data_IF_197882261779
#
_entry.id   IF_197882261779
#
_cell.length_a   1.000
_cell.length_b   1.000
_cell.length_c   1.000
_cell.angle_alpha   90.00
_cell.angle_beta   90.00
_cell.angle_gamma   90.00
#
_symmetry.space_group_name_H-M   'P 1'
#
loop_
_entity.id
_entity.type
_entity.pdbx_description
1 polymer ?
#
# COMPACT_ATOMS: atom_id res chain seq x y z
N UNK A 1 -43.34 -27.77 -8.23
CA UNK A 1 -43.55 -27.73 -6.47
C UNK A 1 -42.35 -28.47 -6.01
N UNK A 2 -42.01 -29.86 -6.55
CA UNK A 2 -40.72 -30.06 -6.27
C UNK A 2 -39.45 -29.67 -6.30
N UNK A 3 -39.26 -28.57 -7.80
CA UNK A 3 -38.38 -28.15 -8.15
C UNK A 3 -37.76 -26.58 -7.10
N UNK A 4 -38.62 -26.34 -6.64
CA UNK A 4 -39.29 -25.20 -6.00
C UNK A 4 -38.31 -25.65 -4.29
N UNK A 5 -38.45 -26.33 -3.67
CA UNK A 5 -37.85 -27.15 -2.81
C UNK A 5 -36.61 -27.32 -2.62
N UNK A 6 -36.49 -27.98 -3.99
CA UNK A 6 -34.57 -28.09 -4.17
C UNK A 6 -34.05 -26.65 -3.96
N UNK A 7 -34.35 -26.09 -4.22
CA UNK A 7 -33.42 -24.40 -4.73
C UNK A 7 -33.30 -23.52 -3.20
N UNK A 8 -34.61 -23.99 -2.48
CA UNK A 8 -34.53 -23.30 -1.31
C UNK A 8 -33.62 -24.28 -0.08
N UNK A 9 -33.39 -25.24 -0.42
CA UNK A 9 -32.72 -26.27 0.58
C UNK A 9 -31.49 -25.78 0.54
N UNK A 10 -30.75 -25.89 -1.08
CA UNK A 10 -30.13 -25.43 -1.84
C UNK A 10 -28.87 -24.26 -1.40
N UNK A 11 -29.90 -22.97 -1.13
CA UNK A 11 -29.67 -21.77 -0.36
C UNK A 11 -29.35 -21.52 1.12
N UNK A 12 -30.59 -22.57 1.43
CA UNK A 12 -30.37 -22.62 3.32
C UNK A 12 -28.74 -23.25 3.66
N UNK A 13 -28.28 -24.19 3.02
CA UNK A 13 -27.13 -24.74 2.98
C UNK A 13 -26.09 -23.68 2.71
N UNK A 14 -26.38 -23.30 1.75
CA UNK A 14 -25.56 -22.44 1.59
C UNK A 14 -24.88 -21.19 2.26
N UNK A 15 -26.34 -20.78 2.65
CA UNK A 15 -25.98 -19.52 3.74
C UNK A 15 -25.85 -20.23 5.02
N UNK A 16 -25.90 -21.48 5.31
CA UNK A 16 -25.44 -21.75 6.90
C UNK A 16 -23.97 -22.07 6.62
N UNK A 17 -23.20 -22.74 6.00
CA UNK A 17 -22.09 -22.70 5.54
C UNK A 17 -21.11 -22.00 5.42
N UNK A 18 -21.51 -20.39 4.91
CA UNK A 18 -21.34 -19.47 4.83
C UNK A 18 -21.06 -18.74 6.36
N UNK A 19 -21.98 -18.90 7.37
CA UNK A 19 -22.03 -18.26 8.18
C UNK A 19 -21.42 -19.33 9.29
N UNK A 20 -21.26 -20.62 9.35
CA UNK A 20 -20.14 -21.54 9.87
C UNK A 20 -19.17 -21.08 9.95
N UNK A 21 -18.46 -20.89 8.61
CA UNK A 21 -17.01 -20.77 8.02
C UNK A 21 -16.38 -19.23 8.63
N UNK A 22 -17.25 -18.03 8.24
CA UNK A 22 -17.56 -17.00 9.38
C UNK A 22 -16.71 -17.04 10.64
N UNK A 23 -18.35 -18.14 10.99
CA UNK A 23 -17.46 -17.67 12.55
C UNK A 23 -16.17 -18.41 13.29
N UNK A 24 -15.79 -19.44 12.34
CA UNK A 24 -14.47 -20.72 12.62
C UNK A 24 -13.29 -19.54 12.35
N UNK A 25 -12.98 -18.40 11.42
CA UNK A 25 -12.24 -17.56 11.17
C UNK A 25 -11.87 -16.85 11.98
N UNK A 26 -12.84 -16.65 13.20
CA UNK A 26 -13.25 -15.56 14.16
C UNK A 26 -13.16 -15.75 15.52
N UNK A 27 -12.86 -17.39 15.72
CA UNK A 27 -12.45 -17.81 17.06
C UNK A 27 -10.40 -17.82 17.07
N UNK A 28 -10.09 -17.49 18.02
CA UNK A 28 -8.95 -17.82 18.97
C UNK A 28 -7.99 -19.28 18.42
N UNK A 29 -7.31 -18.83 18.07
CA UNK A 29 -5.85 -20.43 17.73
C UNK A 29 -5.96 -21.07 19.36
N UNK A 30 -5.62 -22.65 18.57
CA UNK A 30 -5.82 -23.35 19.60
C UNK A 30 -4.38 -23.12 20.38
N UNK A 31 -3.06 -22.64 19.50
CA UNK A 31 -2.09 -22.59 20.35
C UNK A 31 -1.94 -20.84 20.11
N UNK A 32 -0.60 -20.29 21.00
CA UNK A 32 -0.45 -19.11 21.23
C UNK A 32 0.12 -18.48 19.18
N UNK A 33 0.49 -17.97 18.48
CA UNK A 33 1.20 -17.62 17.60
C UNK A 33 1.84 -16.62 17.53
N UNK A 34 3.09 -16.42 17.52
CA UNK A 34 4.19 -14.69 17.38
C UNK A 34 4.22 -14.79 16.25
N UNK A 35 3.78 -12.89 15.24
CA UNK A 35 4.13 -12.65 14.27
C UNK A 35 5.14 -11.30 14.15
N UNK A 36 6.06 -11.41 13.83
CA UNK A 36 6.65 -9.88 13.31
C UNK A 36 6.40 -9.54 12.33
N UNK A 37 6.01 -7.97 12.65
CA UNK A 37 5.38 -7.15 11.57
C UNK A 37 6.31 -6.12 11.31
N UNK A 38 6.44 -6.04 9.77
CA UNK A 38 7.51 -4.98 9.40
C UNK A 38 6.55 -3.66 9.06
N UNK A 39 6.53 -2.17 9.44
CA UNK A 39 5.96 -1.24 9.69
C UNK A 39 6.80 0.54 9.38
N UNK A 40 6.19 1.06 8.79
CA UNK A 40 7.33 2.36 8.13
C UNK A 40 5.67 3.42 8.84
N UNK A 41 6.46 4.28 8.81
CA UNK A 41 5.91 5.76 9.59
C UNK A 41 5.38 6.22 8.24
N UNK A 42 4.06 5.46 7.77
CA UNK A 42 3.43 6.31 6.61
C UNK A 42 1.59 6.13 6.99
N UNK A 43 0.95 7.53 6.68
CA UNK A 43 -0.31 6.78 7.19
C UNK A 43 -1.22 5.91 6.71
N UNK A 44 -0.80 5.53 5.46
CA UNK A 44 -1.53 3.96 4.97
C UNK A 44 -1.09 3.06 5.71
N UNK A 45 -0.19 2.56 5.89
CA UNK A 45 -0.03 1.49 7.27
C UNK A 45 -0.10 1.69 9.02
N UNK A 46 -0.20 3.30 8.88
CA UNK A 46 -0.61 3.29 10.17
C UNK A 46 -1.82 2.85 11.38
N UNK A 47 -3.00 1.97 10.49
CA UNK A 47 -3.85 1.18 10.33
C UNK A 47 -3.03 -0.19 11.29
N UNK A 48 -2.35 -0.29 10.91
CA UNK A 48 -1.58 -1.93 11.37
C UNK A 48 -0.40 -1.56 12.82
N UNK A 49 -0.53 -0.31 13.43
CA UNK A 49 -0.14 -0.53 14.63
C UNK A 49 -1.43 -1.18 15.48
N UNK A 50 -2.21 -1.39 15.10
CA UNK A 50 -3.34 -1.59 15.76
C UNK A 50 -3.55 -2.98 15.97
N UNK A 51 -2.68 -3.68 14.81
CA UNK A 51 -2.61 -4.84 14.68
C UNK A 51 -2.62 -6.09 15.91
N UNK A 52 -1.73 -5.71 16.82
CA UNK A 52 -1.27 -5.93 18.39
C UNK A 52 -2.95 -6.58 19.13
N UNK A 53 -3.34 -5.44 18.90
CA UNK A 53 -4.49 -5.15 19.83
C UNK A 53 -5.74 -6.23 19.43
N UNK A 54 -5.75 -5.80 17.79
CA UNK A 54 -6.78 -6.76 17.34
C UNK A 54 -6.74 -8.41 17.17
N UNK A 55 -5.20 -8.57 17.25
CA UNK A 55 -4.97 -9.78 16.59
C UNK A 55 -4.56 -10.67 18.09
N UNK A 56 -4.51 -9.97 19.26
CA UNK A 56 -4.61 -10.55 20.54
C UNK A 56 -5.41 -11.92 20.66
N UNK A 57 -6.96 -11.12 20.42
CA UNK A 57 -8.25 -11.71 20.46
C UNK A 57 -8.21 -13.34 19.99
N UNK A 58 -7.35 -13.16 19.03
CA UNK A 58 -7.19 -14.44 18.21
C UNK A 58 -5.82 -14.99 18.56
N UNK A 59 -5.20 -15.01 20.21
CA UNK A 59 -4.06 -16.37 20.57
C UNK A 59 -3.23 -15.35 19.52
N UNK A 60 -2.94 -14.07 18.75
CA UNK A 60 -1.59 -13.84 18.09
C UNK A 60 -0.55 -12.78 19.05
N UNK A 61 0.74 -13.04 19.09
CA UNK A 61 1.27 -11.49 19.51
C UNK A 61 1.86 -11.16 18.24
N UNK A 62 1.89 -9.80 18.37
CA UNK A 62 2.43 -9.00 17.20
C UNK A 62 4.16 -8.65 17.76
N UNK A 63 4.73 -8.42 16.98
CA UNK A 63 6.14 -7.88 17.22
C UNK A 63 6.65 -6.74 15.89
N UNK A 64 6.31 -5.52 16.15
CA UNK A 64 6.78 -4.55 15.45
C UNK A 64 7.64 -4.28 15.15
N UNK A 65 8.12 -4.25 14.34
CA UNK A 65 10.59 -4.17 13.34
C UNK A 65 9.77 -2.70 12.88
N UNK A 66 10.52 -2.02 13.35
CA UNK A 66 10.34 -0.30 12.04
C UNK A 66 11.73 -0.24 11.53
N UNK A 67 10.74 0.15 10.00
CA UNK A 67 11.78 0.56 9.04
C UNK A 67 11.89 2.13 8.42
N UNK A 68 12.99 2.38 7.78
CA UNK A 68 12.60 3.61 7.31
C UNK A 68 12.52 3.74 6.16
N UNK A 69 12.58 2.50 5.04
CA UNK A 69 12.34 2.27 3.67
C UNK A 69 11.64 1.20 3.42
N UNK A 70 10.79 1.02 2.69
CA UNK A 70 9.93 -0.29 1.85
C UNK A 70 11.08 -1.31 1.57
N UNK A 71 12.54 -1.06 0.74
CA UNK A 71 13.17 -1.81 0.46
C UNK A 71 13.73 -2.59 1.70
N UNK A 72 13.95 -2.26 2.71
CA UNK A 72 14.59 -2.87 3.57
C UNK A 72 13.61 -3.70 4.48
N UNK A 73 12.32 -2.88 4.34
CA UNK A 73 11.18 -4.29 5.02
C UNK A 73 11.67 -5.52 3.75
N UNK A 74 11.19 -5.04 2.68
CA UNK A 74 10.87 -6.05 1.36
C UNK A 74 12.46 -6.97 1.91
N UNK A 75 13.22 -6.61 1.87
CA UNK A 75 14.26 -7.74 1.91
C UNK A 75 14.51 -8.58 3.54
N UNK A 76 14.27 -7.85 4.35
CA UNK A 76 13.69 -8.61 5.71
C UNK A 76 12.80 -9.65 5.82
N UNK A 77 11.39 -9.29 5.00
CA UNK A 77 10.24 -10.19 4.54
C UNK A 77 11.05 -11.40 3.60
N UNK A 78 11.74 -10.81 2.64
CA UNK A 78 12.39 -11.62 1.89
C UNK A 78 13.24 -13.13 2.29
N UNK A 79 13.88 -12.09 3.28
CA UNK A 79 14.86 -13.88 4.08
C UNK A 79 14.12 -14.26 5.54
N UNK A 80 13.10 -13.78 5.60
CA UNK A 80 12.23 -14.45 6.61
C UNK A 80 12.37 -13.87 7.73
N UNK A 81 13.46 -12.51 8.29
CA UNK A 81 13.56 -11.64 9.54
C UNK A 81 12.05 -11.31 9.80
N UNK A 82 12.00 -11.24 9.21
CA UNK A 82 9.75 -10.74 9.91
C UNK A 82 9.45 -11.51 9.19
N UNK A 83 7.53 -11.45 9.31
CA UNK A 83 6.54 -12.86 8.46
C UNK A 83 5.78 -12.16 8.00
N UNK A 84 5.63 -10.50 8.46
CA UNK A 84 4.51 -9.82 7.54
C UNK A 84 5.11 -8.55 7.09
N UNK A 85 4.80 -7.82 6.28
CA UNK A 85 5.33 -6.34 5.83
C UNK A 85 4.24 -5.57 5.23
N UNK A 86 4.72 -4.30 4.97
CA UNK A 86 3.68 -3.35 4.07
C UNK A 86 5.05 -2.82 3.23
N UNK A 87 4.81 -2.61 2.04
CA UNK A 87 5.43 -1.82 1.24
C UNK A 87 4.92 -1.29 -0.20
N UNK A 88 5.26 -1.13 -0.81
CA UNK A 88 5.00 -0.68 -2.62
C UNK A 88 4.44 -1.59 -3.50
N UNK A 89 3.55 -1.79 -4.35
CA UNK A 89 2.81 -2.36 -4.82
C UNK A 89 4.02 -3.13 -6.15
N UNK A 90 5.35 -2.51 -6.74
CA UNK A 90 6.15 -2.25 -7.32
C UNK A 90 7.16 -3.77 -6.66
N UNK A 91 7.50 -3.62 -5.16
CA UNK A 91 8.18 -4.45 -4.39
C UNK A 91 8.27 -5.93 -4.70
N UNK A 92 7.15 -6.13 -4.53
CA UNK A 92 7.10 -7.48 -5.01
C UNK A 92 7.32 -8.08 -6.30
N UNK A 93 7.32 -7.26 -7.29
CA UNK A 93 7.93 -7.07 -9.13
C UNK A 93 9.09 -7.14 -8.80
N UNK A 94 10.23 -6.37 -8.47
CA UNK A 94 11.19 -5.84 -7.94
C UNK A 94 11.88 -7.61 -7.20
N UNK A 95 11.30 -7.57 -5.84
CA UNK A 95 11.91 -8.96 -5.69
C UNK A 95 11.92 -10.31 -6.27
N UNK A 96 10.69 -10.37 -6.90
CA UNK A 96 10.27 -11.59 -7.90
C UNK A 96 11.73 -11.52 -9.49
N UNK A 97 11.58 -9.91 -9.48
CA UNK A 97 13.14 -10.06 -10.82
C UNK A 97 14.16 -10.43 -10.28
N UNK A 98 14.53 -10.23 -9.10
CA UNK A 98 15.77 -11.06 -8.38
C UNK A 98 15.55 -11.84 -7.81
N UNK A 99 14.68 -12.89 -8.42
CA UNK A 99 14.57 -14.50 -8.02
C UNK A 99 13.62 -14.64 -6.75
N UNK A 100 13.17 -13.75 -6.14
CA UNK A 100 12.85 -13.89 -4.64
C UNK A 100 11.27 -14.66 -4.92
N UNK A 101 11.08 -15.95 -4.45
CA UNK A 101 9.56 -16.74 -4.24
C UNK A 101 9.31 -16.64 -2.59
N UNK A 102 9.52 -16.21 -1.98
CA UNK A 102 9.17 -16.55 -0.44
C UNK A 102 8.24 -15.10 -0.41
N UNK A 103 7.71 -14.25 -1.16
CA UNK A 103 6.83 -12.89 -0.89
C UNK A 103 5.41 -13.18 -1.25
N UNK A 104 4.18 -12.68 -0.93
CA UNK A 104 2.80 -13.58 -0.97
C UNK A 104 1.88 -12.07 -0.75
N UNK A 105 1.69 -11.31 -1.67
CA UNK A 105 0.34 -10.35 -1.17
C UNK A 105 -1.01 -11.15 -0.90
N UNK A 106 -1.14 -10.42 0.51
CA UNK A 106 -2.90 -10.76 0.71
C UNK A 106 -3.97 -9.99 1.09
N UNK A 107 -3.37 -8.91 1.09
CA UNK A 107 -4.48 -7.68 1.06
C UNK A 107 -3.27 -6.15 0.03
N UNK A 108 -4.25 -5.17 -0.19
CA UNK A 108 -4.07 -3.84 -0.35
C UNK A 108 -3.98 -3.28 0.90
N UNK A 109 -3.70 -1.80 0.97
CA UNK A 109 -3.49 -1.02 1.59
C UNK A 109 -4.59 0.28 1.38
N UNK A 110 -4.93 0.75 -0.04
CA UNK A 110 -5.49 2.16 -0.49
C UNK A 110 -4.75 2.55 -1.43
N UNK A 111 -4.64 3.81 -1.53
CA UNK A 111 -4.18 5.13 -2.55
C UNK A 111 -4.02 6.37 -1.86
N UNK A 112 -3.54 7.10 -2.58
CA UNK A 112 -3.57 8.64 -1.99
C UNK A 112 -2.51 8.71 -1.14
N UNK A 113 -1.47 7.98 -0.81
CA UNK A 113 -0.36 8.32 0.04
C UNK A 113 0.94 9.22 -0.79
N UNK A 114 1.11 8.98 -1.62
CA UNK A 114 1.65 9.61 -2.42
C UNK A 114 1.38 11.12 -2.90
N UNK A 115 2.48 11.88 -2.77
CA UNK A 115 1.85 13.59 -3.31
C UNK A 115 2.87 14.13 -4.37
N UNK A 116 2.25 15.00 -4.98
CA UNK A 116 3.73 16.32 -5.65
C UNK A 116 3.08 17.19 -5.03
N UNK A 117 4.27 17.84 -4.75
CA UNK A 117 4.42 19.19 -3.38
C UNK A 117 5.00 20.17 -4.50
N UNK A 118 4.53 21.93 -4.75
CA UNK A 118 5.47 22.97 -5.34
C UNK A 118 5.13 23.75 -4.23
N UNK A 119 6.08 24.79 -4.38
CA UNK A 119 6.09 25.99 -3.20
C UNK A 119 4.65 26.92 -3.29
N UNK A 120 4.20 27.53 -1.99
CA UNK A 120 3.14 28.28 -2.22
C UNK A 120 3.14 29.06 -2.87
N UNK A 121 1.68 29.36 -3.58
CA UNK A 121 1.43 30.39 -4.46
C UNK A 121 2.18 30.05 -5.83
N UNK A 122 2.49 28.84 -5.59
CA UNK A 122 3.34 28.52 -7.37
C UNK A 122 1.81 26.80 -7.90
N UNK A 123 1.58 27.09 -9.08
CA UNK A 123 1.12 25.75 -9.42
C UNK A 123 1.62 25.09 -10.73
N UNK A 124 1.35 23.99 -10.95
CA UNK A 124 1.12 23.32 -12.61
C UNK A 124 0.05 22.70 -12.86
N UNK A 125 -0.65 23.13 -13.67
CA UNK A 125 -1.88 22.75 -14.46
C UNK A 125 -1.51 21.94 -15.38
N UNK A 126 -0.32 21.46 -16.17
CA UNK A 126 0.11 20.45 -17.16
C UNK A 126 0.75 19.93 -16.90
N UNK A 127 0.89 18.23 -17.82
CA UNK A 127 2.20 17.69 -17.56
C UNK A 127 3.17 17.99 -18.51
N UNK A 128 2.96 19.09 -19.38
CA UNK A 128 3.80 19.53 -19.88
C UNK A 128 4.79 20.88 -19.58
N UNK A 129 4.43 21.46 -18.37
CA UNK A 129 4.84 22.00 -17.44
C UNK A 129 5.87 21.62 -16.94
N UNK A 130 5.74 20.46 -16.47
CA UNK A 130 7.05 19.64 -15.78
C UNK A 130 8.03 19.48 -16.67
N UNK A 131 8.19 19.83 -17.49
CA UNK A 131 9.52 19.73 -18.65
C UNK A 131 10.32 20.60 -18.35
N UNK A 132 9.89 21.86 -17.91
CA UNK A 132 10.69 23.16 -17.71
C UNK A 132 10.70 22.99 -16.13
N UNK A 133 10.71 22.11 -15.11
CA UNK A 133 10.79 22.52 -13.90
C UNK A 133 11.75 21.23 -13.07
N UNK A 134 12.83 21.85 -12.39
CA UNK A 134 13.81 20.78 -11.66
C UNK A 134 12.53 20.01 -10.24
N UNK A 135 12.72 18.65 -10.69
CA UNK A 135 11.74 17.44 -10.09
C UNK A 135 12.75 16.63 -9.18
N UNK A 136 12.51 16.83 -7.90
CA UNK A 136 13.06 16.10 -6.86
C UNK A 136 12.14 14.72 -6.54
N UNK A 137 12.77 13.71 -6.91
CA UNK A 137 12.20 12.07 -6.74
C UNK A 137 13.56 11.36 -6.73
N UNK A 138 12.72 10.16 -5.90
CA UNK A 138 13.89 8.74 -5.41
C UNK A 138 13.44 8.36 -6.75
N UNK A 139 14.23 7.62 -6.95
CA UNK A 139 14.16 6.83 -8.04
C UNK A 139 13.72 5.41 -7.87
N UNK A 140 13.02 4.41 -8.13
CA UNK A 140 12.66 3.06 -7.72
C UNK A 140 11.25 2.99 -6.84
N UNK A 141 10.93 4.22 -6.85
CA UNK A 141 9.83 4.61 -5.27
C UNK A 141 8.39 4.42 -6.33
N UNK A 142 7.47 3.92 -5.84
CA UNK A 142 6.07 4.00 -6.37
C UNK A 142 5.94 4.97 -6.64
N UNK A 143 6.11 6.02 -5.80
CA UNK A 143 5.77 7.45 -6.49
C UNK A 143 6.64 8.02 -7.58
N UNK A 144 7.66 7.54 -7.65
CA UNK A 144 8.67 7.60 -8.86
C UNK A 144 7.68 6.69 -9.88
N UNK A 145 7.57 5.44 -9.65
CA UNK A 145 6.82 5.06 -10.61
C UNK A 145 5.52 5.69 -11.80
N UNK A 146 4.61 6.19 -10.55
CA UNK A 146 3.42 7.20 -10.85
C UNK A 146 3.87 8.24 -11.69
N UNK A 147 5.09 8.81 -11.33
CA UNK A 147 5.34 10.09 -11.91
C UNK A 147 5.58 9.75 -13.33
N UNK A 148 6.45 9.12 -13.24
CA UNK A 148 7.08 8.85 -14.75
C UNK A 148 5.96 8.25 -15.67
N UNK A 149 5.20 7.21 -15.19
CA UNK A 149 4.04 6.95 -16.11
C UNK A 149 2.96 7.96 -16.13
N UNK A 150 2.95 9.02 -15.43
CA UNK A 150 2.19 10.63 -15.99
C UNK A 150 2.55 11.24 -16.80
N UNK A 151 3.99 11.17 -17.08
CA UNK A 151 4.60 11.99 -18.04
C UNK A 151 4.74 11.43 -19.24
N UNK A 152 4.47 9.93 -19.60
CA UNK A 152 4.38 9.22 -20.36
C UNK A 152 2.85 9.41 -21.04
N UNK A 153 2.02 9.59 -19.85
CA UNK A 153 0.73 9.88 -20.78
C UNK A 153 0.33 10.95 -21.23
N UNK A 154 1.22 12.06 -20.61
CA UNK A 154 1.33 13.54 -21.00
C UNK A 154 1.93 13.66 -22.24
N UNK A 155 2.90 12.40 -23.13
CA UNK A 155 3.53 12.79 -24.05
C UNK A 155 4.84 13.58 -23.77
N UNK A 156 5.06 13.46 -22.52
CA UNK A 156 6.34 13.76 -21.78
C UNK A 156 7.45 12.89 -21.94
N UNK A 157 8.73 12.69 -22.47
CA UNK A 157 9.91 11.94 -22.31
C UNK A 157 10.13 11.86 -20.41
N UNK A 158 10.68 10.95 -20.13
CA UNK A 158 11.30 11.41 -18.64
C UNK A 158 12.46 11.89 -18.49
N UNK A 159 13.46 11.10 -19.87
CA UNK A 159 14.79 12.06 -19.67
C UNK A 159 14.86 13.57 -20.18
N UNK A 160 13.74 14.02 -20.82
CA UNK A 160 13.68 15.41 -21.00
C UNK A 160 13.32 16.45 -19.45
N UNK A 161 13.13 15.82 -18.74
CA UNK A 161 12.46 16.43 -17.45
C UNK A 161 14.14 16.56 -16.43
N UNK A 162 14.28 17.68 -16.19
CA UNK A 162 15.12 18.27 -14.78
C UNK A 162 15.18 17.35 -13.83
N UNK A 163 15.43 15.50 -13.68
CA UNK A 163 15.12 15.37 -12.54
C UNK A 163 16.55 15.63 -11.55
N UNK A 164 15.94 15.64 -10.30
CA UNK A 164 17.22 15.67 -9.28
C UNK A 164 16.78 14.44 -7.92
N UNK A 165 17.67 13.50 -8.23
CA UNK A 165 17.49 12.28 -7.09
C UNK A 165 17.60 12.06 -5.74
N UNK A 166 16.73 12.88 -5.08
CA UNK A 166 16.53 12.94 -4.04
C UNK A 166 17.22 12.02 -2.73
N UNK A 167 18.10 11.60 -2.26
CA UNK A 167 18.24 10.18 -1.40
C UNK A 167 17.84 10.62 0.06
N UNK A 168 17.56 9.82 0.64
CA UNK A 168 17.00 9.90 2.31
C UNK A 168 15.69 9.97 2.47
N UNK A 169 15.26 10.35 3.68
CA UNK A 169 13.75 10.59 3.82
C UNK A 169 13.11 11.87 3.52
N UNK A 170 11.51 11.76 3.07
CA UNK A 170 11.33 13.18 3.43
C UNK A 170 11.38 14.34 3.59
N UNK A 171 11.47 14.06 4.52
CA UNK A 171 12.33 15.54 4.57
C UNK A 171 13.54 16.22 4.26
N UNK A 172 14.47 15.72 3.08
CA UNK A 172 15.11 16.11 2.68
C UNK A 172 14.54 16.62 1.28
N UNK A 173 13.46 16.43 0.95
CA UNK A 173 12.17 16.73 0.05
C UNK A 173 12.07 18.43 0.19
N UNK A 174 11.61 18.15 1.40
CA UNK A 174 10.78 19.51 2.34
C UNK A 174 12.17 21.08 2.09
N UNK A 175 13.55 20.27 2.71
CA UNK A 175 14.20 21.49 3.21
C UNK A 175 14.38 21.58 1.43
N UNK A 176 14.76 20.86 0.62
CA UNK A 176 15.03 21.07 -1.33
C UNK A 176 14.11 21.74 -1.51
N UNK A 177 12.74 22.16 -1.36
CA UNK A 177 11.48 22.81 -1.96
C UNK A 177 11.78 24.55 -1.17
N UNK A 178 11.80 24.33 -0.08
CA UNK A 178 12.80 25.55 0.89
C UNK A 178 13.85 26.05 0.52
N UNK A 179 15.02 25.49 -0.04
CA UNK A 179 15.95 26.40 -0.10
C UNK A 179 15.87 26.24 -1.95
N UNK A 180 14.52 26.09 -2.81
CA UNK A 180 14.55 26.56 -3.58
C UNK A 180 15.82 25.82 -4.73
N UNK A 181 15.99 24.36 -4.11
CA UNK A 181 17.10 23.62 -5.31
C UNK A 181 15.81 22.93 -6.01
N UNK A 182 14.86 22.53 -5.90
CA UNK A 182 13.98 22.16 -6.62
C UNK A 182 12.57 22.83 -6.91
N UNK A 183 11.47 23.05 -7.93
CA UNK A 183 10.48 23.39 -8.08
C UNK A 183 9.08 22.67 -7.70
N UNK A 184 9.26 21.39 -7.83
CA UNK A 184 8.36 20.28 -7.83
C UNK A 184 9.01 18.95 -6.91
N UNK A 185 8.11 18.75 -5.94
CA UNK A 185 9.18 17.22 -5.28
C UNK A 185 7.86 16.21 -5.11
N UNK A 186 8.49 15.07 -5.67
CA UNK A 186 7.29 13.55 -5.80
C UNK A 186 7.62 12.91 -4.52
N UNK A 187 6.87 13.63 -3.67
CA UNK A 187 7.38 12.22 -2.08
C UNK A 187 5.96 12.07 -1.26
N UNK A 188 5.58 11.32 -0.72
CA UNK A 188 4.56 11.01 0.14
C UNK A 188 4.35 11.91 1.53
N UNK A 189 3.21 10.85 1.88
CA UNK A 189 2.50 11.25 3.17
C UNK A 189 3.66 11.04 4.58
N UNK A 190 3.79 11.92 5.23
CA UNK A 190 3.11 12.97 6.35
C UNK A 190 3.89 14.15 5.64
N UNK A 191 5.25 13.95 4.66
CA UNK A 191 5.72 15.65 3.96
C UNK A 191 4.93 16.31 3.39
N UNK A 192 4.12 16.02 2.60
CA UNK A 192 3.32 16.67 2.11
C UNK A 192 2.46 17.51 2.97
N UNK A 193 1.54 17.23 4.05
CA UNK A 193 0.68 17.42 4.50
C UNK A 193 1.74 18.52 5.54
N UNK A 194 3.01 17.98 5.80
CA UNK A 194 4.18 19.32 6.42
C UNK A 194 4.14 20.26 5.83
N UNK A 195 4.36 20.19 4.83
CA UNK A 195 5.18 21.32 3.50
C UNK A 195 3.52 22.48 3.68
N UNK A 196 2.50 21.76 3.81
CA UNK A 196 1.14 22.52 3.89
C UNK A 196 1.14 23.31 4.82
N UNK A 197 0.59 22.58 5.92
CA UNK A 197 0.54 22.92 7.44
C UNK A 197 1.50 24.02 7.97
N UNK A 198 2.98 24.03 7.59
CA UNK A 198 3.96 24.82 8.14
C UNK A 198 3.86 25.93 6.80
N UNK A 199 3.15 26.14 5.88
CA UNK A 199 2.55 26.98 5.32
C UNK A 199 3.60 27.64 3.72
N UNK A 200 4.67 27.00 3.68
CA UNK A 200 5.72 26.71 2.46
C UNK A 200 5.19 26.09 1.27
N UNK A 201 4.53 24.66 0.94
CA UNK A 201 3.64 24.19 0.16
C UNK A 201 2.20 24.15 -0.40
N UNK A 202 1.88 23.80 -1.26
CA UNK A 202 0.91 23.56 -1.66
C UNK A 202 0.67 22.50 -2.51
N UNK A 203 -0.56 21.45 -2.68
CA UNK A 203 -0.81 20.53 -4.24
C UNK A 203 -1.09 21.34 -5.22
N UNK A 204 -0.16 20.64 -6.51
CA UNK A 204 -0.10 21.07 -7.50
C UNK A 204 -1.68 21.10 -8.54
N UNK A 205 -2.04 21.76 -9.17
CA UNK A 205 -3.08 20.98 -10.03
C UNK A 205 -3.01 19.28 -10.75
N UNK A 206 -2.01 19.15 -11.49
CA UNK A 206 -2.05 17.94 -11.35
C UNK A 206 -1.54 16.85 -10.49
N UNK A 207 -2.09 15.49 -10.89
CA UNK A 207 -1.79 14.22 -9.54
C UNK A 207 -1.50 13.31 -10.68
N UNK A 208 -0.18 13.01 -9.68
CA UNK A 208 -0.19 11.44 -10.67
C UNK A 208 -0.78 10.00 -10.12
N UNK A 209 -1.38 10.27 -9.20
CA UNK A 209 -2.54 8.91 -8.80
C UNK A 209 -3.25 8.59 -9.53
N UNK A 210 -3.69 9.54 -10.65
CA UNK A 210 -4.71 9.67 -11.62
C UNK A 210 -4.11 9.08 -12.76
N UNK A 211 -2.72 8.46 -12.56
CA UNK A 211 -2.20 7.81 -13.96
C UNK A 211 -3.00 6.41 -14.44
N UNK A 212 -3.56 6.19 -15.45
CA UNK A 212 -4.29 5.29 -16.08
C UNK A 212 -3.43 3.61 -16.24
N UNK A 213 -2.15 3.56 -16.59
CA UNK A 213 -0.86 2.74 -16.74
C UNK A 213 -0.96 2.27 -15.65
N UNK A 214 -0.46 2.86 -14.37
CA UNK A 214 -0.28 2.32 -13.22
C UNK A 214 -1.13 2.43 -11.97
N UNK A 215 -2.03 3.31 -11.93
CA UNK A 215 -2.72 3.08 -11.26
C UNK A 215 -2.30 4.09 -9.83
N UNK A 216 -3.32 4.43 -8.47
CA UNK A 216 -3.44 5.01 -7.16
C UNK A 216 -2.99 4.11 -6.69
N UNK A 217 -2.91 2.84 -6.23
CA UNK A 217 -2.03 1.83 -5.23
C UNK A 217 -0.79 2.47 -4.65
N UNK A 218 -0.89 2.57 -3.05
CA UNK A 218 0.48 2.63 -2.13
C UNK A 218 0.95 1.63 -1.89
N UNK A 219 0.35 0.16 -1.43
CA UNK A 219 1.06 -0.62 -0.83
C UNK A 219 0.51 -1.79 -0.73
N UNK A 220 1.09 -2.98 -0.70
CA UNK A 220 0.50 -4.33 -0.08
C UNK A 220 1.14 -5.03 1.12
N UNK A 221 0.15 -5.37 1.76
CA UNK A 221 0.24 -6.12 2.62
C UNK A 221 0.94 -7.76 2.37
N UNK A 222 2.16 -8.07 2.57
CA UNK A 222 2.48 -9.34 2.42
C UNK A 222 2.76 -9.83 3.53
N UNK A 223 3.20 -11.48 3.26
CA UNK A 223 3.73 -12.44 4.20
C UNK A 223 4.58 -13.25 3.42
N UNK A 224 5.65 -13.33 4.45
CA UNK A 224 6.36 -14.64 3.89
C UNK A 224 5.69 -15.79 3.80
N UNK A 225 5.95 -16.73 2.43
CA UNK A 225 5.45 -17.77 2.19
C UNK A 225 6.04 -19.28 3.15
N UNK A 226 6.92 -19.31 3.40
CA UNK A 226 7.07 -20.31 4.49
C UNK A 226 6.57 -19.91 5.87
N UNK A 227 6.20 -18.55 6.37
CA UNK A 227 5.18 -18.76 7.66
C UNK A 227 3.97 -18.40 7.24
N UNK A 228 3.48 -18.41 6.22
CA UNK A 228 2.25 -18.51 5.40
C UNK A 228 1.38 -20.07 5.77
N UNK A 229 2.64 -20.87 5.04
CA UNK A 229 2.55 -22.06 4.85
C UNK A 229 2.05 -23.12 6.53
N UNK A 230 2.98 -22.54 7.17
CA UNK A 230 3.51 -23.04 8.68
C UNK A 230 2.06 -22.59 9.41
N UNK A 231 1.86 -21.47 9.01
CA UNK A 231 0.25 -20.84 10.17
C UNK A 231 -0.90 -20.35 9.18
N UNK A 232 -1.44 -20.93 8.58
CA UNK A 232 -1.96 -20.43 7.74
C UNK A 232 -3.32 -19.89 8.26
N UNK A 233 -3.87 -20.37 9.29
CA UNK A 233 -4.90 -19.94 10.26
C UNK A 233 -4.34 -18.76 10.56
N UNK A 234 -3.34 -18.65 11.46
CA UNK A 234 -2.80 -17.45 11.73
C UNK A 234 -3.00 -16.68 11.47
N UNK A 235 -2.59 -16.52 9.69
CA UNK A 235 -2.09 -15.69 8.47
C UNK A 235 -4.10 -14.87 7.96
N UNK A 236 -4.48 -16.12 8.32
CA UNK A 236 -6.26 -16.03 7.89
C UNK A 236 -6.97 -14.82 9.18
N UNK A 237 -6.33 -15.65 10.47
CA UNK A 237 -7.14 -14.18 11.56
C UNK A 237 -6.18 -12.65 11.83
N UNK A 238 -5.24 -12.95 11.00
CA UNK A 238 -4.36 -11.33 10.73
C UNK A 238 -5.33 -10.14 9.77
N UNK A 239 -5.42 -10.98 8.77
CA UNK A 239 -6.09 -10.42 7.59
C UNK A 239 -7.71 -9.97 7.98
N UNK A 240 -7.95 -11.11 8.56
CA UNK A 240 -9.34 -10.34 9.79
C UNK A 240 -9.48 -9.22 10.63
N UNK A 241 -8.44 -9.17 11.02
CA UNK A 241 -8.05 -8.25 12.27
C UNK A 241 -7.57 -7.11 11.06
N UNK A 242 -7.27 -7.48 10.25
CA UNK A 242 -6.74 -6.00 9.48
C UNK A 242 -7.75 -5.31 8.31
N UNK A 243 -8.83 -6.33 7.99
CA UNK A 243 -9.74 -6.08 7.23
C UNK A 243 -10.93 -4.90 8.51
N UNK A 244 -10.55 -5.14 9.70
CA UNK A 244 -11.92 -4.75 11.06
C UNK A 244 -10.96 -3.48 10.72
N UNK A 245 -9.53 -3.48 11.24
CA UNK A 245 -9.00 -2.30 11.81
C UNK A 245 -9.49 -0.95 10.47
N UNK A 246 -9.36 -1.61 8.87
CA UNK A 246 -9.54 -0.73 8.37
C UNK A 246 -10.77 -0.13 8.11
N UNK A 247 -12.26 -0.97 8.34
CA UNK A 247 -13.54 -0.66 8.86
C UNK A 247 -13.33 0.47 10.16
N UNK A 248 -12.75 0.28 11.01
CA UNK A 248 -12.17 1.20 12.32
C UNK A 248 -11.98 2.29 11.72
N UNK A 249 -10.87 2.68 10.70
CA UNK A 249 -9.67 3.55 10.61
C UNK A 249 -10.90 4.53 9.39
N UNK A 250 -11.78 3.74 8.53
CA UNK A 250 -12.47 4.89 7.40
C UNK A 250 -13.79 5.05 8.33
N UNK A 251 -14.31 4.27 9.19
CA UNK A 251 -15.31 4.73 10.35
C UNK A 251 -14.99 5.63 11.49
N UNK A 252 -13.76 6.03 11.60
CA UNK A 252 -14.14 7.05 12.80
C UNK A 252 -12.49 7.47 12.09
N UNK A 253 -12.06 8.75 11.32
CA UNK A 253 -10.80 9.49 10.60
C UNK A 253 -10.32 10.13 11.69
N UNK A 254 -10.91 10.82 12.64
CA UNK A 254 -10.50 11.31 13.44
C UNK A 254 -10.03 10.96 14.37
N UNK A 255 -9.96 9.86 15.04
CA UNK A 255 -9.72 8.91 15.74
C UNK A 255 -8.10 8.17 15.63
N UNK A 256 -8.46 8.15 14.08
CA UNK A 256 -7.29 7.38 13.19
C UNK A 256 -6.54 8.95 12.96
N UNK A 257 -6.52 9.59 13.05
CA UNK A 257 -5.46 11.13 12.62
C UNK A 257 -4.86 11.13 14.29
N UNK A 258 -5.69 11.19 15.33
CA UNK A 258 -5.06 11.28 16.53
C UNK A 258 -3.98 10.12 16.59
N UNK A 259 -4.49 8.88 16.72
CA UNK A 259 -3.97 7.44 16.70
C UNK A 259 -2.29 7.41 15.63
N UNK A 260 -2.66 8.05 14.85
CA UNK A 260 -1.70 8.27 13.87
C UNK A 260 -0.78 9.62 14.11
N UNK A 261 -1.33 10.71 14.78
CA UNK A 261 -0.01 11.67 15.13
C UNK A 261 0.43 11.18 16.48
N UNK A 262 -0.17 10.64 17.80
CA UNK A 262 0.56 10.10 18.69
C UNK A 262 1.78 9.06 18.14
N UNK A 263 1.37 8.03 17.39
CA UNK A 263 2.54 6.97 17.17
C UNK A 263 3.42 7.40 16.25
N UNK A 264 3.19 8.22 15.66
CA UNK A 264 4.11 8.95 14.17
C UNK A 264 5.07 9.89 14.95
N UNK A 265 4.91 10.41 16.14
CA UNK A 265 5.08 11.61 16.65
C UNK A 265 5.19 13.40 15.87
N UNK A 266 3.32 13.57 15.32
CA UNK A 266 3.35 14.44 14.18
C UNK A 266 2.34 15.53 14.97
N UNK A 267 2.32 16.65 14.75
CA UNK A 267 1.04 17.37 15.00
C UNK A 267 -0.38 16.72 14.65
N UNK A 268 -1.24 17.07 15.47
CA UNK A 268 -2.74 16.80 15.08
C UNK A 268 -2.75 17.31 13.66
N UNK A 269 -2.73 18.80 13.54
CA UNK A 269 -2.88 18.78 12.27
C UNK A 269 -2.46 18.29 10.90
N UNK A 270 -0.80 17.91 10.82
CA UNK A 270 0.28 17.12 9.96
C UNK A 270 -0.66 15.84 9.71
N UNK A 271 -1.51 15.15 10.47
CA UNK A 271 -1.72 13.68 10.98
C UNK A 271 -3.18 13.99 10.12
N UNK A 272 -4.45 14.81 10.11
CA UNK A 272 -5.24 15.39 9.85
C UNK A 272 -5.65 15.61 8.25
N UNK A 273 -4.22 16.24 7.89
CA UNK A 273 -4.11 16.50 6.58
C UNK A 273 -3.47 15.11 5.81
N UNK A 274 -2.43 15.01 6.45
CA UNK A 274 -1.90 13.30 5.52
C UNK A 274 -3.11 12.53 5.58
N UNK A 275 -4.18 12.12 6.24
CA UNK A 275 -5.05 11.11 6.07
C UNK A 275 -6.29 11.79 5.27
N UNK A 276 -6.50 13.24 5.35
CA UNK A 276 -7.54 13.33 4.09
C UNK A 276 -7.27 12.99 2.64
N UNK A 277 -6.28 12.96 2.02
CA UNK A 277 -5.81 12.21 1.01
C UNK A 277 -5.82 10.93 0.90
N UNK A 278 -5.34 10.09 1.72
CA UNK A 278 -5.28 8.74 2.28
C UNK A 278 -6.83 7.51 1.98
N UNK A 279 -6.90 7.02 1.11
CA UNK A 279 -8.39 5.67 1.31
C UNK A 279 -7.63 4.85 1.39
N UNK A 280 -7.88 4.44 2.37
CA UNK A 280 -7.67 3.17 2.89
C UNK A 280 -8.23 1.98 2.16
N UNK A 281 -8.18 0.52 1.76
CA UNK A 281 -8.92 -0.33 0.89
C UNK A 281 -7.96 -1.46 0.85
N UNK A 282 -8.63 -2.54 0.99
CA UNK A 282 -7.88 -3.97 0.58
C UNK A 282 -7.60 -4.82 -0.33
N UNK A 283 -7.87 -3.73 -1.15
CA UNK A 283 -8.34 -4.52 -2.84
C UNK A 283 -6.55 -4.48 -3.30
N UNK A 284 -5.87 -5.76 -3.38
CA UNK A 284 -5.33 -6.25 -4.14
C UNK A 284 -4.41 -5.57 -5.43
N UNK A 285 -5.96 -5.30 -6.40
CA UNK A 285 -5.42 -4.65 -8.09
C UNK A 285 -4.41 -5.42 -8.73
N UNK A 286 -4.48 -6.29 -8.80
CA UNK A 286 -3.30 -7.93 -9.51
C UNK A 286 -3.18 -7.27 -10.76
N UNK A 287 -3.78 -6.93 -11.73
CA UNK A 287 -4.01 -6.59 -13.38
C UNK A 287 -2.95 -5.08 -12.57
N UNK A 288 -3.48 -4.15 -12.41
CA UNK A 288 -2.25 -2.88 -12.10
C UNK A 288 -1.22 -2.81 -11.73
N UNK A 289 -0.82 -4.12 -10.83
CA UNK A 289 0.83 -4.64 -10.44
C UNK A 289 1.15 -5.29 -11.50
N UNK A 290 0.89 -6.15 -12.06
CA UNK A 290 1.05 -6.40 -13.49
C UNK A 290 1.32 -5.58 -14.52
N UNK A 291 0.76 -3.91 -14.63
CA UNK A 291 1.00 -2.90 -15.38
C UNK A 291 2.13 -2.19 -14.81
N UNK A 292 2.56 -1.93 -14.03
CA UNK A 292 3.31 -1.80 -13.13
C UNK A 292 4.73 -2.33 -13.39
N UNK A 293 4.54 -4.21 -13.54
CA UNK A 293 5.76 -4.92 -13.92
C UNK A 293 6.55 -4.65 -15.14
N UNK A 294 5.44 -4.52 -15.89
CA UNK A 294 5.77 -4.14 -17.72
C UNK A 294 6.10 -3.05 -17.66
N UNK A 295 5.72 -1.84 -17.16
CA UNK A 295 6.39 -0.94 -17.25
C UNK A 295 7.92 -0.78 -16.44
N UNK A 296 8.16 -1.19 -15.33
CA UNK A 296 9.13 -1.36 -14.91
C UNK A 296 9.92 -2.00 -16.26
N UNK A 297 9.73 -3.24 -16.59
CA UNK A 297 10.66 -3.53 -17.64
C UNK A 297 10.76 -2.72 -18.89
N UNK A 298 9.98 -2.40 -19.37
CA UNK A 298 9.98 -1.19 -20.47
C UNK A 298 10.95 -0.47 -20.26
N UNK A 299 11.09 0.27 -18.90
CA UNK A 299 11.74 1.30 -19.05
C UNK A 299 13.51 0.84 -18.24
N UNK A 300 13.35 -0.11 -18.24
CA UNK A 300 14.66 -0.59 -18.15
C UNK A 300 15.44 -0.84 -16.64
N UNK A 301 14.02 -0.96 -15.57
CA UNK A 301 14.55 -0.97 -14.61
C UNK A 301 14.52 -2.18 -13.89
N UNK A 302 13.95 -3.54 -14.33
CA UNK A 302 14.53 -4.94 -14.34
C UNK A 302 14.81 -5.40 -15.62
N UNK A 303 15.23 -6.49 -15.48
CA UNK A 303 16.25 -6.96 -16.50
C UNK A 303 14.99 -8.06 -17.06
N UNK A 304 14.31 -8.81 -16.81
CA UNK A 304 12.98 -9.04 -17.52
C UNK A 304 12.00 -8.83 -16.87
N UNK A 305 10.55 -8.90 -17.65
CA UNK A 305 9.42 -8.75 -17.38
C UNK A 305 8.72 -9.82 -16.43
N UNK A 306 8.41 -10.25 -15.44
CA UNK A 306 7.71 -11.17 -14.75
C UNK A 306 6.29 -10.83 -14.34
N UNK A 307 5.47 -10.15 -15.65
CA UNK A 307 3.74 -9.55 -15.02
C UNK A 307 3.20 -11.30 -15.12
N UNK A 308 3.60 -12.45 -15.99
CA UNK A 308 2.73 -13.38 -16.02
C UNK A 308 3.34 -14.81 -14.57
N UNK A 309 4.71 -14.22 -13.68
CA UNK A 309 4.77 -15.27 -12.37
C UNK A 309 4.09 -14.43 -11.35
N UNK A 310 3.53 -13.29 -11.52
CA UNK A 310 3.33 -12.40 -10.55
C UNK A 310 1.55 -13.31 -9.45
N UNK A 311 0.97 -14.16 -10.71
CA UNK A 311 -0.03 -14.64 -10.09
C UNK A 311 0.06 -15.70 -9.26
N UNK A 312 1.55 -16.26 -8.78
CA UNK A 312 1.46 -16.97 -8.00
C UNK A 312 2.29 -16.48 -6.30
N UNK A 313 2.25 -15.01 -6.10
CA UNK A 313 2.98 -14.02 -5.57
C UNK A 313 2.02 -13.19 -4.62
N UNK A 314 0.56 -13.81 -5.05
CA UNK A 314 -0.82 -12.79 -4.69
C UNK A 314 -2.01 -14.17 -4.05
N UNK A 315 -2.24 -13.98 -2.79
CA UNK A 315 -3.61 -14.72 -2.31
C UNK A 315 -4.91 -14.04 -1.95
N UNK A 316 -5.86 -14.08 -2.94
CA UNK A 316 -7.07 -13.65 -2.62
C UNK A 316 -8.08 -14.85 -1.75
N UNK A 317 -7.32 -15.94 -0.98
CA UNK A 317 -8.36 -16.63 -0.41
C UNK A 317 -8.67 -15.81 1.16
N UNK A 318 -7.46 -15.71 1.82
CA UNK A 318 -7.33 -14.64 3.11
C UNK A 318 -8.80 -13.54 3.04
N UNK A 319 -8.13 -13.09 1.88
CA UNK A 319 -8.82 -11.49 2.18
C UNK A 319 -10.69 -12.22 1.76
N UNK A 320 -10.27 -12.95 0.47
CA UNK A 320 -12.27 -13.13 0.32
C UNK A 320 -12.99 -14.06 1.31
N UNK A 321 -12.04 -14.90 2.49
CA UNK A 321 -13.01 -15.32 3.27
C UNK A 321 -13.22 -14.22 4.28
N UNK A 322 -12.23 -12.93 4.89
CA UNK A 322 -12.17 -11.97 5.66
C UNK A 322 -13.16 -11.32 5.19
N UNK A 323 -13.59 -11.15 4.04
CA UNK A 323 -14.71 -9.89 3.52
C UNK A 323 -15.42 -10.43 3.38
N UNK A 324 -15.89 -12.10 2.80
CA UNK A 324 -17.17 -12.62 1.86
C UNK A 324 -17.13 -11.98 0.00
N UNK A 325 -15.64 -10.85 -0.26
CA UNK A 325 -16.04 -11.14 -1.75
C UNK A 325 -15.37 -11.91 -2.63
N UNK A 326 -15.54 -11.96 -3.79
CA UNK A 326 -15.06 -12.70 -4.87
C UNK A 326 -13.59 -12.39 -4.90
N UNK A 327 -12.87 -12.88 -5.55
CA UNK A 327 -11.05 -12.21 -6.12
C UNK A 327 -11.81 -11.21 -7.01
N UNK A 328 -12.76 -11.11 -8.04
CA UNK A 328 -12.90 -10.31 -9.00
C UNK A 328 -13.16 -8.61 -8.23
N UNK A 329 -13.86 -8.59 -7.24
CA UNK A 329 -14.28 -7.61 -6.49
C UNK A 329 -13.48 -6.69 -5.35
N UNK A 330 -12.19 -7.90 -5.35
CA UNK A 330 -11.16 -7.73 -4.40
C UNK A 330 -10.07 -7.29 -5.51
N UNK A 331 -10.06 -6.69 -6.92
CA UNK A 331 -9.42 -6.47 -7.58
C UNK A 331 -8.60 -7.58 -8.26
N UNK A 332 -8.79 -8.30 -8.54
CA UNK A 332 -8.13 -9.37 -9.59
C UNK A 332 -7.37 -8.73 -10.89
N UNK A 333 -8.63 -8.32 -11.26
CA UNK A 333 -8.78 -7.59 -12.56
C UNK A 333 -8.63 -6.13 -12.80
N UNK A 334 -8.57 -5.45 -11.74
CA UNK A 334 -8.36 -4.09 -11.89
C UNK A 334 -6.66 -3.47 -11.96
#
# INVERSE_FOLDING_TARGET
MKRSMLAVLILVLAVSTSLAQDDAIRKPLAAPVKAKVGMLNVPALSPLWLLGDYAGKYNITIENVMFQRFADARTALASGDIDLAAFGPQDITLAVAQGARSLVGVAGLGSGNDCLIVRKGEDIKSWTEVATKRVGVGAGSISWVKFAASLQEGGIEYGKVKVINIVGGGANYLRAIQGKEIDMAVVWQPFCAQAITEGFGQYPTIDHNKSRTVGGHIAVLAVNRSFMEKNRDAVQRLVVAYVDILKFATGNPERWAKIYAEKAGLSEAVARESIRITRLDATLALASIKRISKFLFDNGVIARDVSAELDQHYNYEFLSKATGKSPADLGLNM
#
